data_IF_452135959892
#
_entry.id   IF_452135959892
#
_cell.length_a   1.000
_cell.length_b   1.000
_cell.length_c   1.000
_cell.angle_alpha   90.00
_cell.angle_beta   90.00
_cell.angle_gamma   90.00
#
_symmetry.space_group_name_H-M   'P 1'
#
loop_
_entity.id
_entity.type
_entity.pdbx_description
1 polymer ?
#
# COMPACT_ATOMS: atom_id res chain seq x y z
N UNK A 1 -13.11 22.23 32.60
CA UNK A 1 -12.73 22.11 31.49
C UNK A 1 -11.84 20.17 31.04
N UNK A 2 -13.05 19.68 31.16
CA UNK A 2 -12.68 17.95 30.64
C UNK A 2 -13.90 17.16 30.22
N UNK A 3 -14.55 17.79 29.42
CA UNK A 3 -16.39 17.39 28.88
C UNK A 3 -16.46 17.37 27.54
N UNK A 4 -15.31 18.17 26.86
CA UNK A 4 -15.38 18.20 25.50
C UNK A 4 -14.85 17.53 24.78
N UNK A 5 -13.88 17.28 25.00
CA UNK A 5 -12.87 16.04 23.96
C UNK A 5 -13.83 14.74 24.15
N UNK A 6 -14.95 14.09 24.78
CA UNK A 6 -15.06 12.79 24.48
C UNK A 6 -16.32 12.96 23.69
N UNK A 7 -16.94 14.31 23.62
CA UNK A 7 -18.30 14.88 22.51
C UNK A 7 -17.79 14.46 20.90
N UNK A 8 -16.63 15.17 20.61
CA UNK A 8 -15.73 14.96 19.75
C UNK A 8 -16.02 13.75 19.07
N UNK A 9 -15.66 12.52 19.83
CA UNK A 9 -15.03 10.90 19.48
C UNK A 9 -15.96 10.63 19.17
N UNK A 10 -17.44 10.73 19.72
CA UNK A 10 -18.50 10.37 19.15
C UNK A 10 -19.14 10.85 18.18
N UNK A 11 -19.00 11.85 17.38
CA UNK A 11 -19.29 12.42 16.06
C UNK A 11 -18.15 12.02 15.59
N UNK A 12 -17.37 11.51 15.70
CA UNK A 12 -16.45 10.92 14.43
C UNK A 12 -16.86 9.92 14.25
N UNK A 13 -17.28 8.98 15.13
CA UNK A 13 -17.64 7.55 15.09
C UNK A 13 -18.68 7.48 13.88
N UNK A 14 -20.19 8.46 14.32
CA UNK A 14 -21.09 8.48 13.34
C UNK A 14 -20.67 8.68 12.26
N UNK A 15 -20.02 9.38 11.26
CA UNK A 15 -19.38 9.92 10.27
C UNK A 15 -19.50 8.80 9.14
N UNK A 16 -19.12 7.74 9.57
CA UNK A 16 -18.70 6.79 8.44
C UNK A 16 -19.00 5.19 8.33
N UNK A 17 -20.60 5.62 8.57
CA UNK A 17 -21.51 4.35 8.48
C UNK A 17 -21.05 3.09 8.26
N UNK A 18 -20.24 2.89 9.13
CA UNK A 18 -19.68 0.77 9.13
C UNK A 18 -20.60 0.26 10.02
N UNK A 19 -21.03 1.35 11.14
CA UNK A 19 -21.72 0.45 12.03
C UNK A 19 -22.95 1.29 12.23
N UNK A 20 -24.58 0.46 12.30
CA UNK A 20 -25.94 0.94 13.06
C UNK A 20 -25.16 1.73 14.37
N UNK A 21 -25.90 2.73 14.18
CA UNK A 21 -26.34 3.31 15.64
C UNK A 21 -26.88 2.02 16.49
N UNK A 22 -26.16 1.98 17.79
CA UNK A 22 -26.78 0.71 18.65
C UNK A 22 -27.83 1.65 19.34
N UNK A 23 -29.44 0.79 18.61
CA UNK A 23 -30.61 1.62 19.52
C UNK A 23 -30.58 1.03 21.03
N UNK A 24 -30.42 2.60 21.76
CA UNK A 24 -30.57 2.70 22.98
C UNK A 24 -31.07 1.82 24.02
N UNK A 25 -30.39 0.32 24.22
CA UNK A 25 -30.78 -0.28 25.69
C UNK A 25 -30.37 0.87 26.75
N UNK A 26 -30.86 1.79 27.75
CA UNK A 26 -30.73 2.46 28.67
C UNK A 26 -29.46 1.84 29.59
N UNK A 27 -29.52 0.73 29.84
CA UNK A 27 -29.07 -0.41 30.69
C UNK A 27 -27.52 -0.91 30.25
N UNK A 28 -27.43 -0.77 29.12
CA UNK A 28 -26.06 -1.42 28.35
C UNK A 28 -24.47 -0.42 28.13
N UNK A 29 -23.33 -0.41 28.93
CA UNK A 29 -22.45 0.49 28.20
C UNK A 29 -22.49 0.72 26.63
N UNK A 30 -22.56 1.68 26.35
CA UNK A 30 -22.36 1.85 24.53
C UNK A 30 -21.02 0.81 23.79
N UNK A 31 -20.06 0.53 24.97
CA UNK A 31 -18.99 0.21 23.89
C UNK A 31 -19.60 -1.46 23.79
N UNK A 32 -20.71 -2.29 24.87
CA UNK A 32 -20.77 -3.25 24.14
C UNK A 32 -22.19 -3.36 23.14
N UNK A 33 -23.08 -2.71 22.87
CA UNK A 33 -23.71 -2.48 21.88
C UNK A 33 -22.73 -2.29 20.05
N UNK A 34 -21.52 -2.48 20.26
CA UNK A 34 -21.15 -2.73 18.94
C UNK A 34 -20.85 -3.32 18.68
N UNK A 35 -22.23 -3.29 16.94
CA UNK A 35 -21.79 -4.55 15.85
C UNK A 35 -21.10 -4.97 15.28
N UNK A 36 -20.18 -4.07 14.95
CA UNK A 36 -18.40 -4.48 14.38
C UNK A 36 -17.79 -5.17 15.38
N UNK A 37 -18.03 -5.24 16.55
CA UNK A 37 -17.69 -5.63 17.63
C UNK A 37 -17.32 -7.18 17.13
N UNK A 38 -17.10 -7.43 17.16
CA UNK A 38 -16.80 -9.24 17.40
C UNK A 38 -15.22 -9.38 18.00
N UNK A 39 -14.49 -9.43 17.41
CA UNK A 39 -13.22 -9.54 17.41
C UNK A 39 -11.90 -8.98 17.43
N UNK A 40 -12.39 -7.77 17.06
CA UNK A 40 -11.19 -6.51 17.16
C UNK A 40 -10.85 -6.08 18.04
N UNK A 41 -11.22 -5.69 19.28
CA UNK A 41 -10.51 -5.85 20.43
C UNK A 41 -9.77 -6.45 20.73
N UNK A 42 -9.57 -7.10 20.17
CA UNK A 42 -7.95 -8.35 20.71
C UNK A 42 -6.77 -7.53 19.46
N UNK A 43 -6.82 -6.71 19.17
CA UNK A 43 -5.64 -6.05 18.55
C UNK A 43 -4.74 -6.77 17.43
N UNK A 44 -5.51 -7.84 16.89
CA UNK A 44 -5.52 -8.42 15.59
C UNK A 44 -4.31 -7.14 14.10
N UNK A 45 -3.24 -7.42 14.23
CA UNK A 45 -2.74 -6.69 13.11
C UNK A 45 -2.83 -7.37 11.54
N UNK A 46 -3.29 -6.63 10.53
CA UNK A 46 -3.21 -7.67 9.13
C UNK A 46 -2.60 -6.82 8.26
N UNK A 47 -1.45 -6.01 9.04
CA UNK A 47 -0.40 -5.80 8.42
C UNK A 47 0.97 -5.25 8.91
N UNK A 48 1.66 -4.64 8.01
CA UNK A 48 2.74 -3.76 8.46
C UNK A 48 3.20 -2.66 7.22
N UNK A 49 3.83 -1.70 7.72
CA UNK A 49 3.84 -0.45 6.57
C UNK A 49 5.19 0.46 6.84
N UNK A 50 6.60 0.09 5.78
CA UNK A 50 7.39 0.91 6.09
C UNK A 50 7.71 2.49 5.14
N UNK A 51 8.49 3.82 5.92
CA UNK A 51 7.97 5.01 5.06
C UNK A 51 9.72 4.89 5.21
N UNK A 52 10.29 5.46 4.32
CA UNK A 52 11.40 6.41 4.08
C UNK A 52 11.70 7.19 5.14
N UNK A 53 12.60 7.31 5.93
CA UNK A 53 12.59 8.37 7.11
C UNK A 53 12.70 9.74 6.78
N UNK A 54 13.53 9.79 5.51
CA UNK A 54 13.49 11.27 4.37
C UNK A 54 12.00 11.95 4.04
N UNK A 55 10.69 10.74 4.26
CA UNK A 55 9.53 11.04 3.64
C UNK A 55 9.14 11.24 4.63
N UNK A 56 8.14 12.44 4.54
CA UNK A 56 7.18 12.79 5.16
C UNK A 56 5.63 13.39 4.45
N UNK A 57 4.70 12.78 5.07
CA UNK A 57 3.38 12.87 4.28
C UNK A 57 2.80 14.44 4.74
N UNK A 58 2.28 14.75 3.59
CA UNK A 58 1.26 16.33 4.14
C UNK A 58 0.18 16.32 5.02
N UNK A 59 -0.38 15.55 3.85
CA UNK A 59 -1.68 14.89 4.29
C UNK A 59 -1.53 12.98 4.57
N UNK A 60 -1.87 12.61 5.46
CA UNK A 60 -1.63 11.37 5.89
C UNK A 60 -3.25 10.41 5.42
N UNK A 61 -4.25 11.61 5.51
CA UNK A 61 -5.65 10.81 5.11
C UNK A 61 -5.78 11.38 3.59
N UNK A 62 -4.65 11.50 3.00
CA UNK A 62 -5.18 11.39 1.29
C UNK A 62 -4.97 10.29 1.02
N UNK A 63 -5.06 9.71 0.25
CA UNK A 63 -5.28 8.45 -0.63
C UNK A 63 -4.19 8.42 -1.75
N UNK A 64 -4.58 9.86 -2.56
CA UNK A 64 -3.83 9.92 -3.81
C UNK A 64 -1.81 10.31 -3.15
N UNK A 65 -1.64 10.82 -1.89
CA UNK A 65 -0.66 11.01 -1.35
C UNK A 65 0.00 9.41 -1.21
N UNK A 66 -0.61 8.64 -0.74
CA UNK A 66 -0.24 6.76 -0.44
C UNK A 66 -0.03 6.58 -1.84
N UNK A 67 -0.54 6.96 -2.83
CA UNK A 67 -0.32 5.80 -3.91
C UNK A 67 0.66 6.76 -4.49
N UNK A 68 0.96 8.05 -4.47
CA UNK A 68 2.50 9.09 -5.33
C UNK A 68 3.67 8.32 -4.28
N UNK A 69 3.65 8.19 -3.24
CA UNK A 69 4.37 7.52 -2.18
C UNK A 69 5.05 6.08 -2.18
N UNK A 70 4.07 5.10 -2.47
CA UNK A 70 4.40 4.35 -3.17
C UNK A 70 4.86 3.64 -4.29
N UNK A 71 4.54 4.43 -5.54
CA UNK A 71 4.67 4.45 -7.01
C UNK A 71 6.47 5.41 -6.79
N UNK A 72 6.78 5.81 -6.14
CA UNK A 72 8.13 6.64 -5.45
C UNK A 72 8.69 5.71 -5.14
N UNK A 73 8.07 4.49 -4.53
CA UNK A 73 9.08 3.87 -3.43
C UNK A 73 9.51 4.34 -2.06
N UNK A 74 8.90 5.21 -1.59
CA UNK A 74 8.89 6.05 -0.23
C UNK A 74 8.27 5.51 1.15
N UNK A 75 6.86 4.86 0.30
CA UNK A 75 6.40 3.91 1.13
C UNK A 75 6.17 2.25 0.28
N UNK A 76 6.60 1.78 1.09
CA UNK A 76 6.20 0.16 1.22
C UNK A 76 5.46 -0.51 2.18
N UNK A 77 4.91 -1.64 1.99
CA UNK A 77 4.73 -2.18 3.45
C UNK A 77 3.75 -4.10 2.67
N UNK A 78 3.10 -4.99 3.44
CA UNK A 78 2.16 -5.65 3.58
C UNK A 78 0.76 -5.43 4.34
N UNK A 79 0.02 -5.15 3.94
CA UNK A 79 -1.55 -5.58 4.22
C UNK A 79 -2.12 -6.34 3.81
N UNK A 80 -2.71 -7.49 4.66
CA UNK A 80 -3.85 -8.67 4.13
C UNK A 80 -4.26 -9.50 5.26
N UNK A 81 -5.64 -8.59 5.63
CA UNK A 81 -6.08 -8.84 6.48
C UNK A 81 -6.59 -10.65 6.82
N UNK A 82 -6.58 -11.20 5.63
CA UNK A 82 -7.07 -12.77 5.50
C UNK A 82 -5.88 -13.40 5.67
N UNK A 83 -4.56 -13.30 5.38
CA UNK A 83 -3.37 -13.93 5.07
C UNK A 83 -1.90 -13.88 6.22
N UNK A 84 -2.11 -12.20 7.07
CA UNK A 84 -1.10 -11.92 8.31
C UNK A 84 -1.35 -12.04 9.30
N UNK A 85 -1.10 -12.84 10.35
CA UNK A 85 -1.67 -12.74 11.97
C UNK A 85 -1.04 -12.30 12.36
N UNK A 86 -1.10 -11.47 13.20
CA UNK A 86 -0.43 -11.09 14.25
C UNK A 86 -1.33 -10.03 15.52
N UNK A 87 -0.68 -9.84 16.31
CA UNK A 87 -0.76 -9.49 17.37
C UNK A 87 -0.36 -8.13 18.08
N UNK A 88 -0.94 -6.72 18.13
CA UNK A 88 -0.46 -5.78 19.00
C UNK A 88 -0.21 -6.32 20.59
N UNK A 89 0.91 -6.48 20.86
CA UNK A 89 1.35 -7.43 22.64
C UNK A 89 1.02 -6.02 23.29
N UNK A 90 1.00 -6.47 24.45
CA UNK A 90 1.03 -5.23 25.85
C UNK A 90 2.85 -5.06 25.74
N UNK A 91 3.18 -4.45 26.05
CA UNK A 91 4.55 -3.71 26.08
C UNK A 91 4.91 -4.28 26.96
N UNK A 92 6.26 -4.19 27.41
CA UNK A 92 7.70 -4.40 28.18
C UNK A 92 8.07 -3.24 28.92
N UNK A 93 8.32 -3.37 29.95
CA UNK A 93 8.54 -2.09 30.82
C UNK A 93 9.73 -2.39 31.65
N UNK A 94 10.93 -1.41 31.50
CA UNK A 94 12.21 -1.33 32.10
C UNK A 94 12.22 -0.45 33.24
N UNK A 95 11.89 -1.10 34.64
CA UNK A 95 11.83 -0.30 35.61
C UNK A 95 13.26 0.37 36.10
N UNK A 96 13.33 1.15 36.52
CA UNK A 96 14.77 1.56 37.77
C UNK A 96 14.50 2.25 39.20
N UNK A 97 14.64 1.86 40.25
CA UNK A 97 14.65 2.19 41.73
C UNK A 97 15.74 3.30 41.65
N UNK A 98 14.98 4.65 42.17
CA UNK A 98 15.89 5.50 42.06
C UNK A 98 15.81 5.34 43.71
N UNK A 99 17.14 5.71 44.17
CA UNK A 99 17.72 5.98 45.48
C UNK A 99 16.98 4.45 46.88
N UNK A 100 17.12 4.88 47.65
CA UNK A 100 17.44 3.35 48.73
C UNK A 100 15.85 3.16 49.03
N UNK A 101 15.27 4.42 49.37
CA UNK A 101 14.15 4.44 49.40
C UNK A 101 12.50 4.69 48.35
N UNK A 102 13.73 4.90 47.30
CA UNK A 102 12.79 5.45 46.34
C UNK A 102 11.87 4.25 45.41
N UNK A 103 10.98 5.18 45.01
CA UNK A 103 10.11 4.17 44.22
C UNK A 103 10.50 3.75 42.62
N UNK A 104 9.93 2.08 42.40
CA UNK A 104 10.36 2.30 41.07
C UNK A 104 9.65 3.01 40.17
N UNK A 105 11.04 3.44 38.99
CA UNK A 105 10.18 4.40 37.55
C UNK A 105 10.37 3.37 36.47
N UNK A 106 9.09 3.89 35.78
CA UNK A 106 9.63 3.28 33.99
C UNK A 106 10.32 4.26 33.38
N UNK A 107 11.46 3.37 32.94
CA UNK A 107 12.60 4.45 32.34
C UNK A 107 12.54 3.91 30.63
N UNK A 108 11.61 2.83 30.57
CA UNK A 108 11.85 2.51 29.14
C UNK A 108 10.50 1.69 28.63
N UNK A 109 9.77 1.99 27.64
CA UNK A 109 8.55 0.77 27.29
C UNK A 109 8.82 0.39 25.79
N UNK A 110 9.17 -0.99 25.91
CA UNK A 110 9.65 -1.41 24.92
C UNK A 110 8.23 -2.46 24.29
N UNK A 111 7.81 -2.51 22.40
CA UNK A 111 6.86 -3.47 22.25
C UNK A 111 7.32 -4.24 21.23
N UNK A 112 7.36 -5.77 20.99
CA UNK A 112 7.28 -6.45 19.73
C UNK A 112 6.54 -7.00 19.30
N UNK A 113 6.03 -6.37 18.10
CA UNK A 113 4.68 -6.87 17.17
C UNK A 113 5.65 -8.06 16.72
N UNK A 114 5.09 -9.20 16.23
CA UNK A 114 5.55 -10.56 15.71
C UNK A 114 4.10 -10.77 14.62
N UNK A 115 4.30 -11.07 13.47
CA UNK A 115 3.29 -10.79 12.26
C UNK A 115 3.87 -12.55 11.63
N UNK A 116 2.74 -13.63 11.12
CA UNK A 116 3.21 -14.33 10.36
C UNK A 116 2.60 -14.15 9.06
N UNK A 117 2.98 -14.33 8.00
CA UNK A 117 2.53 -13.80 6.55
C UNK A 117 2.84 -15.82 6.06
N UNK A 118 1.21 -15.96 5.54
CA UNK A 118 1.07 -16.85 4.97
C UNK A 118 1.26 -17.34 3.31
N UNK A 119 2.37 -17.87 3.36
CA UNK A 119 2.87 -17.83 1.92
C UNK A 119 2.19 -18.61 0.69
N UNK A 120 1.12 -17.86 -0.05
CA UNK A 120 0.50 -18.56 -1.28
C UNK A 120 0.09 -17.50 -2.37
N UNK A 121 0.52 -16.74 -2.65
CA UNK A 121 0.09 -15.57 -3.90
C UNK A 121 0.95 -16.17 -4.90
N UNK A 122 1.18 -16.46 -6.40
CA UNK A 122 1.80 -17.09 -6.71
C UNK A 122 1.86 -15.09 -7.91
N UNK A 123 1.33 -14.55 -7.49
CA UNK A 123 1.75 -13.46 -8.12
C UNK A 123 2.65 -12.01 -7.57
N UNK A 124 3.12 -12.18 -5.79
CA UNK A 124 3.44 -11.27 -5.35
C UNK A 124 4.77 -11.96 -4.70
N UNK A 125 5.98 -12.14 -4.71
CA UNK A 125 7.19 -12.13 -4.32
C UNK A 125 7.43 -12.03 -2.77
N UNK A 126 6.22 -12.08 -2.06
CA UNK A 126 7.08 -11.99 -0.88
C UNK A 126 8.39 -12.37 -0.16
N UNK A 127 8.72 -12.61 -0.92
CA UNK A 127 10.21 -13.43 -0.18
C UNK A 127 11.54 -12.34 -0.89
N UNK A 128 10.67 -11.88 -1.86
CA UNK A 128 11.99 -10.38 -2.15
C UNK A 128 11.81 -9.49 -0.95
N UNK A 129 10.27 -9.24 -0.56
CA UNK A 129 10.02 -7.79 0.32
C UNK A 129 10.67 -8.39 1.54
N UNK A 130 10.50 -9.09 2.01
CA UNK A 130 10.70 -10.01 3.37
C UNK A 130 12.46 -10.08 3.65
N UNK A 131 13.10 -10.71 2.37
CA UNK A 131 14.99 -10.71 2.37
C UNK A 131 14.94 -8.90 2.30
N UNK A 132 14.29 -7.92 1.34
CA UNK A 132 14.71 -6.66 1.23
C UNK A 132 14.85 -6.08 2.64
N UNK A 133 13.84 -6.58 3.50
CA UNK A 133 13.24 -5.54 4.60
C UNK A 133 14.39 -6.13 5.79
N UNK A 134 14.85 -7.21 6.42
CA UNK A 134 15.55 -8.14 6.72
C UNK A 134 17.38 -7.38 6.72
N UNK A 135 17.63 -6.46 5.19
CA UNK A 135 18.80 -6.16 5.10
C UNK A 135 18.57 -4.50 5.10
N UNK A 136 17.36 -3.79 4.71
CA UNK A 136 17.54 -2.78 5.01
C UNK A 136 16.52 -1.92 5.50
N UNK A 137 16.16 -2.30 6.38
CA UNK A 137 15.49 -1.45 7.59
C UNK A 137 15.55 -0.34 8.29
N UNK A 138 16.77 -0.09 8.25
CA UNK A 138 17.44 0.79 9.01
C UNK A 138 17.19 2.16 8.45
N UNK A 139 16.81 2.05 7.24
CA UNK A 139 16.36 3.81 6.59
C UNK A 139 14.63 4.15 6.92
N UNK A 140 14.37 3.38 7.44
CA UNK A 140 12.90 3.73 7.34
C UNK A 140 12.25 3.29 9.14
N UNK A 141 10.86 4.66 9.07
CA UNK A 141 10.25 3.84 10.39
C UNK A 141 9.15 3.07 9.86
N UNK A 142 7.98 2.43 10.68
CA UNK A 142 7.41 1.68 10.53
C UNK A 142 6.43 2.16 11.23
N UNK A 143 4.92 1.48 10.50
CA UNK A 143 3.73 1.06 11.16
C UNK A 143 2.51 0.23 10.60
N UNK A 144 1.91 -0.04 11.35
CA UNK A 144 1.00 -1.23 11.74
C UNK A 144 -0.44 -1.10 11.48
N UNK A 145 -0.77 -1.66 10.85
CA UNK A 145 -2.65 -1.58 10.78
C UNK A 145 -3.12 -2.76 11.56
N UNK A 146 -4.26 -2.77 12.11
CA UNK A 146 -5.50 -3.25 12.47
C UNK A 146 -6.47 -3.89 11.79
N UNK A 147 -6.93 -5.07 11.78
CA UNK A 147 -7.59 -6.07 11.07
C UNK A 147 -9.20 -4.99 11.11
N UNK A 148 -8.97 -4.33 11.70
CA UNK A 148 -10.68 -3.29 11.44
C UNK A 148 -9.86 -1.79 10.58
N UNK A 149 -8.88 -1.64 10.06
CA UNK A 149 -8.32 -0.39 9.25
C UNK A 149 -7.99 0.62 9.98
N UNK A 150 -7.32 0.03 11.15
CA UNK A 150 -6.72 2.03 12.25
C UNK A 150 -4.78 1.25 12.00
N UNK A 151 -4.09 2.55 11.60
CA UNK A 151 -3.32 2.67 11.23
C UNK A 151 -2.48 3.13 13.00
N UNK A 152 -0.96 2.29 12.66
CA UNK A 152 -0.32 2.24 14.44
C UNK A 152 0.76 3.00 13.60
N UNK A 153 1.94 4.10 13.97
CA UNK A 153 2.79 4.56 13.36
C UNK A 153 3.01 6.14 13.77
N UNK A 154 3.68 6.55 13.41
CA UNK A 154 5.47 6.11 12.19
C UNK A 154 6.12 5.74 14.13
N UNK A 155 6.85 4.41 13.76
CA UNK A 155 7.93 4.28 15.02
C UNK A 155 9.41 4.27 14.29
N UNK A 156 10.18 4.83 14.71
CA UNK A 156 11.37 5.36 14.62
C UNK A 156 12.86 4.23 14.94
N UNK A 157 13.32 4.36 14.53
CA UNK A 157 14.67 2.79 15.22
C UNK A 157 14.35 1.49 15.62
N UNK A 158 13.15 1.34 14.56
CA UNK A 158 12.93 -0.35 14.68
C UNK A 158 13.90 -1.58 14.45
N UNK A 159 14.26 -2.38 15.05
CA UNK A 159 14.76 -3.57 14.92
C UNK A 159 13.93 -4.38 14.30
N UNK A 160 14.05 -4.99 13.35
CA UNK A 160 13.60 -5.81 12.10
C UNK A 160 13.95 -7.19 12.29
N UNK A 161 13.58 -8.38 11.88
CA UNK A 161 14.01 -9.66 12.19
C UNK A 161 13.23 -10.85 11.53
N UNK A 162 13.49 -11.05 10.21
CA UNK A 162 12.38 -12.07 9.51
C UNK A 162 13.19 -13.51 9.10
N UNK A 163 11.98 -13.98 9.19
CA UNK A 163 12.76 -15.52 9.27
C UNK A 163 11.27 -16.40 8.19
N UNK A 164 11.79 -17.56 7.58
CA UNK A 164 10.74 -18.60 6.99
C UNK A 164 10.71 -19.42 7.56
N UNK A 165 9.58 -20.27 7.50
CA UNK A 165 9.60 -21.38 7.61
C UNK A 165 8.56 -22.41 7.11
N UNK A 166 8.76 -23.48 6.18
CA UNK A 166 9.24 -24.26 4.88
C UNK A 166 7.95 -25.28 5.65
N UNK A 167 7.29 -25.45 4.90
CA UNK A 167 6.01 -26.58 5.20
C UNK A 167 6.50 -28.22 4.94
N UNK A 168 5.94 -28.54 6.38
CA UNK A 168 7.09 -30.04 6.76
C UNK A 168 5.81 -31.39 5.67
N UNK A 169 4.57 -30.78 5.64
CA UNK A 169 3.72 -31.83 4.97
C UNK A 169 2.88 -30.85 4.07
N UNK A 170 1.99 -31.44 3.12
CA UNK A 170 1.11 -31.00 2.12
C UNK A 170 -0.23 -30.11 2.85
N UNK A 171 -0.41 -30.33 3.97
CA UNK A 171 -1.56 -30.01 4.72
C UNK A 171 -1.11 -28.24 5.31
N UNK A 172 0.26 -28.12 5.57
CA UNK A 172 1.14 -27.30 6.38
C UNK A 172 1.06 -25.92 5.26
N UNK A 173 0.91 -24.64 5.81
CA UNK A 173 1.34 -23.88 5.11
C UNK A 173 2.70 -23.07 4.78
N UNK A 174 3.51 -22.68 3.90
CA UNK A 174 4.92 -22.83 4.41
C UNK A 174 4.69 -20.46 4.54
N UNK A 175 5.46 -19.88 5.38
CA UNK A 175 5.50 -18.60 6.21
C UNK A 175 6.38 -18.06 6.13
N UNK A 176 6.12 -17.07 5.92
CA UNK A 176 6.92 -15.36 6.63
C UNK A 176 6.21 -15.18 7.90
N UNK A 177 7.82 -15.13 8.68
CA UNK A 177 7.70 -14.44 10.16
C UNK A 177 8.67 -12.92 10.31
N UNK A 178 7.91 -11.86 10.59
CA UNK A 178 8.17 -10.58 11.08
C UNK A 178 7.93 -10.50 12.10
N UNK A 179 9.79 -9.98 12.94
CA UNK A 179 9.36 -9.19 14.48
C UNK A 179 9.78 -7.65 14.42
N UNK A 180 9.05 -7.05 15.02
CA UNK A 180 9.48 -5.53 15.00
C UNK A 180 9.50 -5.69 16.19
N UNK A 181 10.63 -4.67 16.83
CA UNK A 181 10.84 -4.52 17.98
C UNK A 181 11.19 -2.76 17.84
N UNK A 182 10.51 -1.54 18.64
CA UNK A 182 10.50 -0.98 19.18
C UNK A 182 10.79 0.11 20.49
N UNK A 183 11.22 1.31 20.54
CA UNK A 183 10.86 1.83 21.69
C UNK A 183 9.62 2.13 21.81
N UNK A 184 8.67 2.54 22.82
CA UNK A 184 7.50 3.38 22.70
C UNK A 184 7.51 4.52 24.13
N UNK A 185 7.37 5.85 23.02
CA UNK A 185 6.58 6.73 24.37
C UNK A 185 5.80 5.99 25.74
N UNK A 186 6.49 6.17 27.37
CA UNK A 186 4.89 6.00 28.31
C UNK A 186 4.21 7.01 28.21
N UNK A 187 3.04 6.15 27.63
CA UNK A 187 2.12 6.84 27.71
C UNK A 187 1.32 7.44 26.68
N UNK A 188 2.24 7.79 25.35
CA UNK A 188 1.82 7.79 24.02
C UNK A 188 1.24 6.71 22.97
N UNK A 189 0.34 6.27 22.82
CA UNK A 189 -0.12 5.43 22.26
C UNK A 189 -1.33 5.86 21.25
N UNK A 190 -1.15 6.35 20.14
CA UNK A 190 -1.74 6.98 19.00
C UNK A 190 -2.23 6.17 18.09
N UNK A 191 -3.75 6.05 17.70
CA UNK A 191 -3.80 5.52 16.39
C UNK A 191 -4.60 6.65 15.53
N UNK A 192 -4.60 6.06 14.50
CA UNK A 192 -5.55 7.08 13.34
C UNK A 192 -6.23 6.21 12.49
N UNK A 193 -7.54 6.32 12.65
CA UNK A 193 -8.96 6.00 11.35
C UNK A 193 -8.31 6.81 9.70
N UNK A 194 -8.09 5.67 9.42
CA UNK A 194 -7.60 6.67 8.14
C UNK A 194 -9.00 6.05 7.20
N UNK A 195 -9.28 7.34 6.28
CA UNK A 195 -10.74 7.19 5.77
C UNK A 195 -10.78 6.17 4.22
N UNK A 196 -9.79 5.10 4.47
CA UNK A 196 -9.65 4.59 3.33
C UNK A 196 -9.02 3.07 3.27
N UNK A 197 -9.26 1.72 3.20
CA UNK A 197 -8.45 0.76 3.26
C UNK A 197 -7.10 0.60 2.39
N UNK A 198 -5.92 0.92 3.37
CA UNK A 198 -4.70 0.74 2.89
C UNK A 198 -3.88 -0.49 2.18
N UNK A 199 -4.88 -1.47 2.75
CA UNK A 199 -4.78 -2.71 1.44
C UNK A 199 -5.07 -3.01 0.31
N UNK A 200 -6.00 -1.33 0.15
CA UNK A 200 -6.53 -1.51 -1.47
C UNK A 200 -4.96 -0.38 -2.12
N UNK A 201 -4.46 0.39 -1.08
CA UNK A 201 -3.61 1.08 -1.91
C UNK A 201 -1.96 0.66 -1.94
N UNK A 202 -1.94 -0.26 -1.01
CA UNK A 202 -0.80 -1.22 -0.97
C UNK A 202 -0.53 -2.13 -1.67
N UNK A 203 -1.78 -2.67 -2.50
CA UNK A 203 -2.15 -3.89 -3.01
C UNK A 203 -1.98 -3.23 -4.76
N UNK A 204 -1.85 -2.24 -4.92
CA UNK A 204 -1.93 -1.74 -6.42
C UNK A 204 -0.56 -2.26 -7.48
N UNK A 205 -1.09 -3.37 -8.00
CA UNK A 205 0.24 -3.51 -9.22
C UNK A 205 0.13 -2.73 -10.42
N UNK A 206 0.88 -2.23 -10.44
CA UNK A 206 1.52 -1.07 -11.50
C UNK A 206 2.13 -1.69 -12.88
N UNK A 207 1.91 -0.87 -13.97
CA UNK A 207 2.19 -1.01 -14.74
C UNK A 207 4.10 -1.15 -14.92
N UNK A 208 4.80 -2.61 -15.60
CA UNK A 208 6.15 -2.50 -15.47
C UNK A 208 6.82 -2.46 -16.72
N UNK A 209 5.70 -2.86 -17.64
CA UNK A 209 6.25 -2.50 -19.11
C UNK A 209 4.51 -2.55 -20.13
N UNK A 210 5.06 -1.90 -21.20
CA UNK A 210 4.09 -1.61 -22.26
C UNK A 210 4.32 -1.70 -23.87
N UNK A 211 3.90 -3.09 -24.60
CA UNK A 211 4.57 -3.40 -25.68
C UNK A 211 3.51 -3.10 -26.70
N UNK A 212 3.98 -1.94 -27.59
CA UNK A 212 3.38 -1.49 -28.72
C UNK A 212 3.11 -2.23 -29.96
N UNK A 213 2.12 -2.62 -30.43
CA UNK A 213 2.14 -3.15 -31.71
C UNK A 213 0.87 -2.48 -32.53
N UNK A 214 0.82 -2.80 -33.73
CA UNK A 214 0.21 -2.98 -34.85
C UNK A 214 -0.95 -3.52 -35.27
N UNK A 215 -2.09 -3.56 -36.34
CA UNK A 215 -2.63 -4.59 -36.77
C UNK A 215 -2.28 -4.96 -37.71
N UNK A 216 -2.07 -6.70 -37.65
CA UNK A 216 -1.11 -7.34 -38.59
C UNK A 216 0.35 -7.08 -38.51
N UNK A 217 1.13 -6.49 -37.33
CA UNK A 217 2.31 -6.11 -37.63
C UNK A 217 3.10 -5.17 -38.19
N UNK A 218 2.00 -4.11 -38.96
CA UNK A 218 1.86 -3.18 -40.06
C UNK A 218 3.10 -2.16 -39.51
N UNK A 219 4.04 -1.60 -40.19
CA UNK A 219 4.76 -0.99 -39.71
C UNK A 219 5.06 0.59 -40.71
N UNK A 220 4.27 0.24 -41.84
CA UNK A 220 4.31 1.24 -43.42
C UNK A 220 2.70 1.33 -43.64
N UNK A 221 2.34 2.53 -43.47
CA UNK A 221 0.99 2.88 -44.51
C UNK A 221 1.10 4.40 -45.14
N UNK A 222 0.30 4.18 -45.96
CA UNK A 222 -0.16 5.32 -47.29
C UNK A 222 -0.69 6.27 -46.55
N UNK A 223 -0.55 7.46 -46.71
CA UNK A 223 -0.94 9.05 -46.59
C UNK A 223 -2.12 8.91 -47.13
N UNK A 224 -3.10 9.44 -45.67
CA UNK A 224 -4.56 9.62 -45.46
C UNK A 224 -5.60 7.73 -44.94
N UNK A 225 -3.72 7.16 -44.89
CA UNK A 225 -4.45 5.86 -44.55
C UNK A 225 -4.93 5.98 -42.56
N UNK A 226 -5.24 4.69 -42.34
CA UNK A 226 -5.70 4.22 -41.11
C UNK A 226 -4.85 3.19 -40.29
N UNK A 227 -4.51 3.06 -38.62
CA UNK A 227 -4.09 1.91 -38.95
C UNK A 227 -4.27 1.87 -37.23
N UNK A 228 -4.81 0.75 -36.84
CA UNK A 228 -5.34 0.70 -35.21
C UNK A 228 -3.95 -0.04 -34.95
N UNK A 229 -3.45 0.72 -33.76
CA UNK A 229 -2.41 0.23 -32.70
C UNK A 229 -3.29 -0.48 -31.39
N UNK A 230 -2.32 -1.27 -30.76
CA UNK A 230 -2.70 -2.00 -29.80
C UNK A 230 -2.07 -2.14 -28.51
N UNK A 231 -1.72 -2.07 -27.40
CA UNK A 231 -0.74 -1.52 -26.45
C UNK A 231 -1.13 -3.35 -25.16
N UNK A 232 -0.15 -3.83 -25.43
CA UNK A 232 0.07 -5.02 -24.03
C UNK A 232 0.46 -4.42 -23.14
N UNK A 233 -0.16 -4.56 -21.65
CA UNK A 233 0.09 -3.83 -20.51
C UNK A 233 1.21 -5.03 -20.02
N UNK A 234 1.86 -5.26 -19.33
CA UNK A 234 2.49 -5.48 -18.13
C UNK A 234 2.86 -5.23 -17.00
N UNK A 235 2.40 -6.17 -15.43
CA UNK A 235 1.99 -7.48 -15.52
C UNK A 235 0.90 -7.40 -16.02
N UNK A 236 0.10 -8.90 -16.14
CA UNK A 236 -1.58 -8.96 -17.36
C UNK A 236 -2.11 -8.69 -15.84
N UNK A 237 -1.87 -8.38 -14.47
CA UNK A 237 -2.54 -8.44 -13.72
C UNK A 237 -2.55 -6.71 -12.99
N UNK A 238 -1.59 -5.84 -14.05
CA UNK A 238 -1.85 -4.55 -13.61
C UNK A 238 -3.39 -4.06 -12.80
N UNK A 239 -3.41 -3.55 -11.91
CA UNK A 239 -5.07 -2.91 -11.63
C UNK A 239 -5.37 -2.12 -12.11
N UNK A 240 -4.71 -1.26 -12.76
CA UNK A 240 -5.07 0.24 -14.02
C UNK A 240 -4.07 -0.64 -15.44
N UNK A 241 -4.64 -1.30 -16.38
CA UNK A 241 -3.57 -1.15 -17.42
C UNK A 241 -4.22 -0.76 -18.50
N UNK A 242 -4.99 0.52 -18.40
CA UNK A 242 -5.65 1.53 -19.48
C UNK A 242 -3.95 2.25 -19.77
N UNK A 243 -4.16 2.74 -21.11
CA UNK A 243 -3.12 3.75 -21.86
C UNK A 243 -3.89 4.60 -22.18
N UNK A 244 -3.10 5.85 -22.26
CA UNK A 244 -3.21 7.25 -23.11
C UNK A 244 -2.25 7.63 -24.10
N UNK A 245 -2.67 7.45 -25.12
CA UNK A 245 -1.87 7.09 -26.28
C UNK A 245 -1.74 8.67 -26.99
N UNK A 246 -0.37 8.85 -27.38
CA UNK A 246 0.39 9.98 -28.16
C UNK A 246 1.21 9.92 -29.68
N UNK A 247 0.98 10.60 -30.36
CA UNK A 247 1.68 10.61 -31.80
C UNK A 247 2.88 11.58 -31.88
N UNK A 248 3.94 11.49 -32.35
CA UNK A 248 4.80 12.49 -32.61
C UNK A 248 5.87 12.20 -33.39
N UNK A 249 6.11 13.56 -34.44
CA UNK A 249 6.91 13.44 -35.79
C UNK A 249 8.42 12.95 -35.34
N UNK A 250 8.43 12.20 -35.86
CA UNK A 250 10.37 11.54 -35.77
C UNK A 250 11.09 12.64 -37.15
N UNK A 251 10.27 11.62 -38.61
CA UNK A 251 11.56 12.87 -39.57
C UNK A 251 10.14 13.16 -40.19
N UNK A 252 9.93 14.70 -40.87
CA UNK A 252 8.58 14.97 -41.48
C UNK A 252 7.03 14.53 -41.39
N UNK A 253 7.14 13.25 -41.13
CA UNK A 253 6.10 12.75 -41.27
C UNK A 253 4.75 13.32 -39.73
N UNK A 254 3.46 13.48 -40.40
CA UNK A 254 2.44 13.79 -39.16
C UNK A 254 1.53 12.98 -39.60
N UNK A 255 1.21 12.66 -38.23
CA UNK A 255 -0.36 11.79 -37.74
C UNK A 255 -1.30 12.27 -36.68
N UNK A 256 -2.43 11.65 -36.50
CA UNK A 256 -3.48 12.11 -34.87
C UNK A 256 -3.92 10.36 -34.96
N UNK A 257 -3.93 10.63 -33.66
CA UNK A 257 -4.24 9.06 -32.50
C UNK A 257 -5.58 9.38 -31.91
N UNK A 258 -6.41 8.59 -32.30
CA UNK A 258 -7.32 8.35 -31.57
C UNK A 258 -7.22 7.84 -29.98
N UNK A 259 -8.40 8.34 -29.01
CA UNK A 259 -7.82 7.74 -27.30
C UNK A 259 -8.10 5.95 -27.37
N UNK A 260 -8.67 5.59 -28.43
CA UNK A 260 -8.73 3.90 -28.65
C UNK A 260 -7.75 3.00 -29.45
N UNK A 261 -6.34 4.39 -30.14
CA UNK A 261 -5.31 4.01 -30.34
C UNK A 261 -5.74 3.67 -32.16
N UNK A 262 -7.00 3.98 -32.53
CA UNK A 262 -6.78 4.60 -33.94
C UNK A 262 -5.92 5.48 -34.69
N UNK A 263 -4.71 5.71 -35.21
CA UNK A 263 -3.87 5.91 -35.79
C UNK A 263 -4.34 6.10 -37.49
N UNK A 264 -4.42 8.22 -37.75
CA UNK A 264 -4.40 8.54 -39.20
C UNK A 264 -3.21 9.54 -39.48
N UNK A 265 -2.74 8.66 -40.32
CA UNK A 265 -1.75 9.33 -41.02
C UNK A 265 -2.44 10.65 -42.15
N UNK A 266 -1.35 11.94 -41.66
CA UNK A 266 -1.98 13.29 -42.58
C UNK A 266 -0.97 13.93 -43.09
N UNK A 267 0.71 13.33 -43.13
CA UNK A 267 1.75 13.78 -43.84
C UNK A 267 2.84 12.30 -43.83
N UNK A 268 3.37 12.11 -45.41
CA UNK A 268 4.55 11.80 -45.42
C UNK A 268 5.73 12.09 -44.47
N UNK A 269 6.12 10.54 -44.57
CA UNK A 269 7.86 10.94 -43.60
C UNK A 269 7.45 9.48 -42.19
N UNK A 270 8.46 9.72 -41.21
CA UNK A 270 7.75 8.54 -40.04
C UNK A 270 7.43 9.07 -38.74
N UNK A 271 7.01 9.24 -38.00
CA UNK A 271 6.04 9.24 -36.44
C UNK A 271 6.58 7.89 -35.50
N UNK A 272 6.22 9.01 -34.18
CA UNK A 272 6.61 7.90 -33.19
C UNK A 272 5.52 7.58 -32.34
N UNK A 273 4.65 6.98 -32.21
CA UNK A 273 3.20 6.11 -31.53
C UNK A 273 4.18 5.87 -30.18
N UNK A 274 3.30 6.32 -29.36
CA UNK A 274 3.53 6.35 -27.46
C UNK A 274 2.26 5.55 -26.67
N UNK A 275 2.63 5.11 -26.27
CA UNK A 275 1.58 4.44 -24.96
C UNK A 275 1.86 5.03 -23.78
N UNK A 276 1.39 5.01 -23.17
CA UNK A 276 1.72 5.53 -21.74
C UNK A 276 1.09 4.98 -20.54
N UNK A 277 1.57 4.42 -19.55
CA UNK A 277 0.62 3.95 -18.42
C UNK A 277 -0.37 4.88 -18.17
N UNK A 278 -1.48 4.95 -17.75
CA UNK A 278 -2.44 5.67 -17.08
C UNK A 278 -2.53 5.94 -15.98
N UNK A 279 -1.83 4.23 -15.04
CA UNK A 279 -2.14 3.64 -13.33
C UNK A 279 -1.13 5.22 -12.76
N UNK A 280 -0.18 6.02 -13.42
CA UNK A 280 1.03 7.14 -12.80
C UNK A 280 2.34 6.47 -12.55
N UNK A 281 2.50 4.92 -13.36
CA UNK A 281 3.46 4.46 -13.19
C UNK A 281 4.65 5.35 -13.76
N UNK A 282 4.23 5.92 -15.15
CA UNK A 282 4.74 6.68 -15.34
C UNK A 282 5.40 5.84 -16.97
N UNK A 283 5.20 4.61 -17.08
CA UNK A 283 5.66 3.64 -17.71
C UNK A 283 5.53 3.56 -19.01
N UNK A 284 6.13 3.89 -20.47
CA UNK A 284 5.70 4.06 -21.97
C UNK A 284 6.11 2.80 -22.91
N UNK A 285 5.53 2.59 -23.57
CA UNK A 285 6.18 1.57 -24.85
C UNK A 285 5.93 2.56 -26.24
N UNK A 286 7.05 1.97 -27.12
CA UNK A 286 6.64 3.21 -28.28
C UNK A 286 6.39 2.07 -29.46
N UNK A 287 6.20 2.48 -31.04
CA UNK A 287 6.30 2.00 -32.17
C UNK A 287 6.21 3.50 -33.16
N UNK A 288 7.82 3.13 -34.07
CA UNK A 288 8.00 4.21 -35.22
C UNK A 288 6.88 3.38 -36.39
N UNK A 289 6.52 4.27 -36.99
CA UNK A 289 5.36 4.31 -37.88
C UNK A 289 5.83 4.49 -39.37
N UNK A 290 5.94 4.54 -40.53
CA UNK A 290 6.54 5.12 -41.75
C UNK A 290 5.02 5.24 -42.68
N UNK A 291 5.24 6.56 -42.69
CA UNK A 291 4.26 7.04 -43.88
C UNK A 291 4.57 7.59 -45.07
N UNK A 292 4.05 6.78 -46.39
CA UNK A 292 4.31 6.50 -47.44
C UNK A 292 3.85 7.42 -48.74
#
# INVERSE_FOLDING_TARGET
MKKDNFVLLQAFIGAFGLCPPCTDDENVPSYLCDPCDSTVLGGGIAGWIAKKCSYTFVDIEDDTEWETAIAAKDVFGRVNGSRILGGLPDPEFTEKKRGSCGQNEVQKQTRTVALTDVENDATFSVDGLYNFLAQKYKGYEFGFVTCDGRFFGWFSNVYVKTWFTAAESNEDDSMWHAEFKYDEQIGAFSQLQLSFLLETVLNICWVTSIVVSSAGGVVSIANGATLQMSAAVLPANATNPAVVWSVAPLVGGTATIAVGGLLTATGVGTVTVTATAADGSGITGTLVITIT
#
